data_IF_302342178380
#
_entry.id   IF_302342178380
#
_cell.length_a   1.000
_cell.length_b   1.000
_cell.length_c   1.000
_cell.angle_alpha   90.00
_cell.angle_beta   90.00
_cell.angle_gamma   90.00
#
_symmetry.space_group_name_H-M   'P 1'
#
loop_
_entity.id
_entity.type
_entity.pdbx_description
1 polymer ?
#
# COMPACT_ATOMS: atom_id res chain seq x y z
N UNK A 1 23.09 3.33 -16.42
CA UNK A 1 21.25 3.68 -16.19
C UNK A 1 20.81 4.23 -15.40
N UNK A 2 20.71 5.67 -15.32
CA UNK A 2 19.79 5.88 -14.58
C UNK A 2 18.99 6.03 -14.33
N UNK A 3 18.12 6.09 -13.16
CA UNK A 3 17.18 5.62 -12.43
C UNK A 3 16.23 6.82 -12.48
N UNK A 4 15.24 7.18 -13.76
CA UNK A 4 14.48 8.30 -13.60
C UNK A 4 13.59 7.96 -12.75
N UNK A 5 13.69 8.44 -11.25
CA UNK A 5 12.92 8.73 -10.14
C UNK A 5 12.26 9.60 -10.59
N UNK A 6 10.78 9.33 -11.36
CA UNK A 6 9.83 10.31 -10.79
C UNK A 6 8.54 9.91 -10.01
N UNK A 7 9.18 11.02 -9.03
CA UNK A 7 8.11 10.75 -8.13
C UNK A 7 6.29 11.09 -8.70
N UNK A 8 5.91 9.73 -8.86
CA UNK A 8 4.41 9.68 -8.90
C UNK A 8 3.71 10.35 -7.87
N UNK A 9 3.26 11.93 -8.07
CA UNK A 9 2.50 12.51 -7.47
C UNK A 9 1.06 12.22 -8.13
N UNK A 10 0.77 11.05 -7.63
CA UNK A 10 -0.76 10.22 -8.00
C UNK A 10 -1.88 11.65 -7.83
N UNK A 11 -2.54 12.05 -8.95
CA UNK A 11 -3.66 13.06 -8.79
C UNK A 11 -4.74 12.21 -8.37
N UNK A 12 -5.29 13.00 -7.07
CA UNK A 12 -6.12 12.32 -6.51
C UNK A 12 -7.54 12.24 -7.12
N UNK A 13 -7.68 13.02 -8.22
CA UNK A 13 -8.96 13.43 -9.25
C UNK A 13 -8.96 12.70 -10.63
N UNK A 14 -7.94 11.99 -10.88
CA UNK A 14 -8.27 11.02 -12.47
C UNK A 14 -8.32 9.82 -11.74
N UNK A 15 -7.92 9.07 -10.54
CA UNK A 15 -8.06 8.04 -10.36
C UNK A 15 -9.81 7.45 -10.22
N UNK A 16 -10.70 7.87 -11.16
CA UNK A 16 -11.54 7.20 -11.45
C UNK A 16 -11.93 5.85 -11.35
N UNK A 17 -10.68 5.24 -11.54
CA UNK A 17 -11.05 3.55 -11.90
C UNK A 17 -9.93 3.06 -10.67
N UNK A 18 -9.10 3.89 -9.68
CA UNK A 18 -8.45 3.32 -8.41
C UNK A 18 -9.16 3.69 -7.15
N UNK A 19 -10.35 1.86 -6.86
CA UNK A 19 -11.54 2.61 -5.48
C UNK A 19 -9.99 1.89 -4.86
N UNK A 20 -9.33 3.06 -4.38
CA UNK A 20 -7.87 2.85 -3.55
C UNK A 20 -9.22 2.12 -2.10
N UNK A 21 -8.95 1.54 -1.37
CA UNK A 21 -9.74 1.14 -0.19
C UNK A 21 -10.09 2.11 0.50
N UNK A 22 -11.21 2.59 0.40
CA UNK A 22 -11.40 3.55 1.95
C UNK A 22 -11.11 2.96 3.51
N UNK A 23 -11.35 1.69 3.61
CA UNK A 23 -10.70 1.19 4.80
C UNK A 23 -9.25 1.34 4.91
N UNK A 24 -8.27 1.64 3.92
CA UNK A 24 -6.87 1.35 4.41
C UNK A 24 -6.20 2.61 3.29
N UNK A 25 -4.74 3.50 3.92
CA UNK A 25 -4.10 4.46 3.25
C UNK A 25 -2.78 3.98 2.87
N UNK A 26 -2.64 4.21 1.44
CA UNK A 26 -1.21 3.69 0.97
C UNK A 26 0.14 4.57 1.95
N UNK A 27 1.04 3.60 2.11
CA UNK A 27 1.97 4.36 2.80
C UNK A 27 2.92 4.37 2.24
N UNK A 28 3.37 3.35 1.68
CA UNK A 28 4.30 3.23 -0.04
C UNK A 28 3.21 2.93 -1.28
N UNK A 29 4.18 3.04 -2.13
CA UNK A 29 3.72 3.15 -3.17
C UNK A 29 4.70 2.37 -4.57
N UNK A 30 4.02 2.27 -5.72
CA UNK A 30 4.79 2.14 -6.91
C UNK A 30 3.71 2.69 -8.26
N UNK A 31 4.53 3.15 -9.23
CA UNK A 31 4.21 3.98 -10.42
C UNK A 31 3.16 2.92 -11.09
N UNK A 32 2.86 1.99 -10.67
CA UNK A 32 2.38 0.58 -11.46
C UNK A 32 0.84 0.37 -10.40
N UNK A 33 1.09 0.73 -9.14
CA UNK A 33 -0.14 0.83 -8.31
C UNK A 33 -0.53 -0.57 -7.29
N UNK A 34 1.14 -1.06 -7.24
CA UNK A 34 1.37 -2.05 -5.91
C UNK A 34 1.74 -1.58 -5.00
N UNK A 35 2.02 -1.82 -3.80
CA UNK A 35 2.04 -0.97 -2.46
C UNK A 35 2.00 -1.29 -1.35
N UNK A 36 2.26 -0.48 0.08
CA UNK A 36 2.24 -0.99 1.33
C UNK A 36 1.53 -0.38 1.73
N UNK A 37 0.09 -0.92 2.26
CA UNK A 37 -1.34 0.42 2.88
C UNK A 37 -1.51 -0.36 4.58
N UNK A 38 -1.76 0.76 5.18
CA UNK A 38 -1.66 0.76 6.58
C UNK A 38 -3.52 0.89 6.83
N UNK A 39 -4.20 -0.27 7.40
CA UNK A 39 -5.50 -0.67 7.58
C UNK A 39 -6.27 0.78 8.75
N UNK A 40 -7.46 0.90 8.08
CA UNK A 40 -8.19 2.21 9.15
C UNK A 40 -9.55 1.71 9.77
N UNK A 41 -10.10 0.42 8.98
CA UNK A 41 -11.03 0.37 9.36
C UNK A 41 -10.96 -0.67 10.59
N UNK A 42 -11.86 -1.61 11.30
CA UNK A 42 -11.84 -2.34 12.72
C UNK A 42 -11.40 -3.50 11.99
N UNK A 43 -11.26 -4.21 10.88
CA UNK A 43 -11.06 -5.30 10.52
C UNK A 43 -9.39 -5.32 10.30
N UNK A 44 -9.14 -3.83 9.68
CA UNK A 44 -7.71 -4.00 9.63
C UNK A 44 -7.43 -3.37 9.94
N UNK A 45 -7.37 -1.86 11.23
CA UNK A 45 -6.94 -1.60 11.72
C UNK A 45 -5.70 -1.47 12.43
N UNK A 46 -4.81 -0.65 12.23
CA UNK A 46 -3.37 -0.89 12.17
C UNK A 46 -2.51 -1.70 11.95
N UNK A 47 -2.80 -2.31 11.26
CA UNK A 47 -2.01 -3.72 10.44
C UNK A 47 -2.00 -3.14 9.09
N UNK A 48 -1.02 -3.50 8.43
CA UNK A 48 0.29 -3.28 7.32
C UNK A 48 0.46 -3.95 6.23
N UNK A 49 -0.49 -3.90 4.87
CA UNK A 49 -0.69 -5.26 4.05
C UNK A 49 -0.01 -4.64 2.59
N UNK A 50 0.35 -5.78 2.10
CA UNK A 50 0.88 -5.59 0.78
C UNK A 50 -0.11 -5.95 -0.28
N UNK A 51 -0.26 -4.86 -1.39
CA UNK A 51 -1.42 -4.93 -1.94
C UNK A 51 -0.55 -4.99 -3.71
N UNK A 52 -0.41 -6.27 -4.27
CA UNK A 52 -0.24 -6.50 -5.23
C UNK A 52 -1.48 -6.12 -6.44
N UNK A 53 -1.76 -5.26 -7.07
CA UNK A 53 -2.68 -4.86 -8.11
C UNK A 53 -2.91 -5.50 -9.29
N UNK A 54 -2.07 -6.32 -9.65
CA UNK A 54 -1.97 -7.12 -10.79
C UNK A 54 -2.66 -8.60 -10.36
N UNK A 55 -1.80 -9.03 -9.34
CA UNK A 55 -2.39 -10.07 -8.68
C UNK A 55 -4.36 -10.04 -8.06
N UNK A 56 -4.23 -9.04 -7.59
CA UNK A 56 -5.71 -8.57 -6.80
C UNK A 56 -6.09 -7.51 -7.09
N UNK A 57 -7.36 -7.71 -7.93
CA UNK A 57 -8.12 -6.85 -8.25
C UNK A 57 -8.83 -5.73 -7.09
N UNK A 58 -8.78 -6.30 -5.97
CA UNK A 58 -9.32 -5.90 -5.08
C UNK A 58 -8.99 -6.12 -3.71
N UNK A 59 -8.37 -4.93 -2.68
CA UNK A 59 -7.78 -4.52 -1.46
C UNK A 59 -8.15 -6.19 -0.44
N UNK A 60 -9.47 -6.55 -0.61
CA UNK A 60 -9.64 -7.70 0.54
C UNK A 60 -8.56 -8.66 0.84
N UNK A 61 -8.30 -9.31 -0.70
CA UNK A 61 -7.18 -9.93 -0.70
C UNK A 61 -5.21 -9.97 -0.29
N UNK A 62 -5.32 -8.43 -0.12
CA UNK A 62 -3.76 -8.01 0.51
C UNK A 62 -3.36 -8.84 1.09
N UNK A 63 -2.23 -9.30 1.27
CA UNK A 63 -1.66 -10.05 2.26
C UNK A 63 -0.85 -9.13 3.26
N UNK A 64 -1.07 -9.92 4.45
CA UNK A 64 -0.98 -9.08 6.03
C UNK A 64 0.99 -9.28 5.73
N UNK A 65 1.27 -8.48 6.14
CA UNK A 65 2.95 -8.44 6.81
C UNK A 65 3.46 -7.92 7.79
N UNK A 66 2.41 -6.97 8.16
CA UNK A 66 2.81 -6.79 9.59
C UNK A 66 1.53 -6.88 10.62
N UNK A 67 1.38 -6.72 11.99
CA UNK A 67 0.47 -6.53 12.55
C UNK A 67 0.17 -5.16 12.74
N UNK A 68 1.37 -4.25 13.18
CA UNK A 68 1.24 -3.04 13.50
C UNK A 68 2.50 -2.31 12.24
N UNK A 69 1.92 -1.00 12.32
CA UNK A 69 2.99 -0.29 11.65
C UNK A 69 4.52 -0.07 12.40
N UNK A 70 4.71 -0.06 13.48
CA UNK A 70 5.83 0.01 14.35
C UNK A 70 6.58 -1.61 14.07
N UNK A 71 6.00 -2.38 14.13
CA UNK A 71 6.42 -3.51 13.32
C UNK A 71 7.26 -4.16 11.91
N UNK A 72 6.39 -3.36 11.22
CA UNK A 72 6.68 -3.05 9.92
C UNK A 72 8.10 -2.27 9.62
N UNK A 73 8.67 -0.98 10.80
CA UNK A 73 9.66 -0.51 10.66
C UNK A 73 10.83 -1.32 11.26
N UNK A 74 10.22 -1.53 12.27
CA UNK A 74 11.25 -2.20 12.69
C UNK A 74 11.69 -3.73 11.58
N UNK A 75 11.04 -4.48 11.41
CA UNK A 75 11.14 -5.57 9.81
C UNK A 75 12.77 -4.79 9.19
N UNK A 76 11.85 -3.68 8.86
CA UNK A 76 12.65 -3.02 7.75
C UNK A 76 14.11 -2.80 7.95
N UNK A 77 14.63 -2.61 9.82
CA UNK A 77 15.51 -2.20 9.82
C UNK A 77 16.85 -3.00 10.38
N UNK A 78 16.36 -3.84 10.53
CA UNK A 78 16.94 -5.14 11.15
C UNK A 78 17.88 -5.87 9.65
N UNK A 79 19.17 -5.81 9.76
CA UNK A 79 19.78 -6.51 8.35
C UNK A 79 19.96 -8.34 8.56
#
# INVERSE_FOLDING_TARGET
MGIDSKLCLVDVNEDRWWRKPWEAIAIMDDCFGNGFFLGLSEKYQGKVYFWDREVTRTFYNAELVAESFEAFIEQMVEE
#
